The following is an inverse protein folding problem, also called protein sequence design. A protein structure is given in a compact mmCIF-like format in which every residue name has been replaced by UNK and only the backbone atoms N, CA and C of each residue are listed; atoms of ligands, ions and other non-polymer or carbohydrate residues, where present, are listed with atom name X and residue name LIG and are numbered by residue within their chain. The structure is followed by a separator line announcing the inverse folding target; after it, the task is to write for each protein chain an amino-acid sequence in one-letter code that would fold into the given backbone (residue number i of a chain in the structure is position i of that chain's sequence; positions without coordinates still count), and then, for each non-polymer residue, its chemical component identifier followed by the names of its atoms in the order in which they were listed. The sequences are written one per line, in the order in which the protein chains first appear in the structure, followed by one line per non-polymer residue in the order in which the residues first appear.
data_IF_321237375164
#
_entry.id   IF_321237375164
#
_cell.length_a   1.000
_cell.length_b   1.000
_cell.length_c   1.000
_cell.angle_alpha   90.00
_cell.angle_beta   90.00
_cell.angle_gamma   90.00
#
_symmetry.space_group_name_H-M   'P 1'
#
loop_
_entity.id
_entity.type
_entity.pdbx_description
1 polymer ?
#
# COMPACT_ATOMS: atom_id res chain seq x y z
N UNK A 1 -29.11 32.58 3.35
CA UNK A 1 -28.57 31.15 3.74
C UNK A 1 -28.12 30.04 2.19
N UNK A 2 -28.91 29.92 2.13
CA UNK A 2 -29.13 28.67 0.94
C UNK A 2 -27.64 28.36 0.12
N UNK A 3 -27.06 29.95 -0.61
CA UNK A 3 -26.13 29.68 -1.72
C UNK A 3 -24.96 29.19 -0.64
N UNK A 4 -24.22 29.50 0.85
CA UNK A 4 -23.25 29.26 1.46
C UNK A 4 -23.53 27.45 1.77
N UNK A 5 -24.63 27.13 2.04
CA UNK A 5 -25.47 25.50 2.44
C UNK A 5 -24.56 25.20 1.24
N UNK A 6 -25.33 25.16 0.09
CA UNK A 6 -25.31 24.41 -2.00
C UNK A 6 -23.71 24.60 -1.85
N UNK A 7 -22.66 25.12 -1.56
CA UNK A 7 -21.55 25.80 -1.83
C UNK A 7 -20.84 24.99 -0.16
N UNK A 8 -20.96 24.95 0.71
CA UNK A 8 -20.65 23.92 1.66
C UNK A 8 -20.47 22.78 2.03
N UNK A 9 -21.92 22.12 0.51
CA UNK A 9 -21.89 20.80 0.25
C UNK A 9 -21.30 20.23 -0.83
N UNK A 10 -21.14 21.21 -1.36
CA UNK A 10 -20.14 21.18 -2.41
C UNK A 10 -18.29 20.55 -2.56
N UNK A 11 -18.28 21.66 -1.58
CA UNK A 11 -16.82 21.93 -0.73
C UNK A 11 -16.36 20.36 0.31
N UNK A 12 -17.59 20.01 0.81
CA UNK A 12 -17.68 18.61 1.57
C UNK A 12 -17.32 17.72 0.80
N UNK A 13 -18.49 17.27 -0.05
CA UNK A 13 -17.99 16.14 -1.46
C UNK A 13 -16.78 16.19 -1.97
N UNK A 14 -15.98 17.25 -2.17
CA UNK A 14 -14.79 17.57 -2.57
C UNK A 14 -13.55 16.92 -1.99
N UNK A 15 -14.19 17.14 -0.49
CA UNK A 15 -12.96 17.37 0.26
C UNK A 15 -13.33 15.52 0.64
N UNK A 16 -14.19 15.47 1.22
CA UNK A 16 -14.63 13.43 1.33
C UNK A 16 -13.75 12.71 0.42
N UNK A 17 -14.15 13.03 -1.19
CA UNK A 17 -13.62 12.46 -1.87
C UNK A 17 -11.64 12.74 -2.23
N UNK A 18 -11.31 13.67 -1.76
CA UNK A 18 -9.86 14.12 -1.92
C UNK A 18 -9.47 13.20 -0.52
N UNK A 19 -9.63 13.13 0.56
CA UNK A 19 -9.11 12.37 1.91
C UNK A 19 -9.53 10.96 1.02
N UNK A 20 -10.51 10.06 0.53
CA UNK A 20 -10.68 8.92 0.94
C UNK A 20 -9.50 8.49 -0.76
N UNK A 21 -9.63 9.42 -1.77
CA UNK A 21 -7.97 9.26 -2.59
C UNK A 21 -6.44 9.02 -1.75
N UNK A 22 -6.95 9.83 -1.37
CA UNK A 22 -5.28 10.22 -0.65
C UNK A 22 -4.73 8.77 0.66
N UNK A 23 -6.13 8.00 1.15
CA UNK A 23 -6.12 7.36 1.86
C UNK A 23 -5.87 5.46 1.14
N UNK A 24 -6.72 5.45 -0.43
CA UNK A 24 -6.20 4.56 -1.35
C UNK A 24 -4.80 4.54 -1.88
N UNK A 25 -4.17 5.65 -2.02
CA UNK A 25 -2.56 5.90 -2.54
C UNK A 25 -1.89 5.58 -1.36
N UNK A 26 -1.89 6.18 -0.53
CA UNK A 26 -1.20 5.57 0.80
C UNK A 26 -0.97 3.82 0.57
N UNK A 27 -2.62 3.13 0.69
CA UNK A 27 -3.21 1.76 1.09
C UNK A 27 -2.37 1.14 0.29
N UNK A 28 -2.28 1.59 -1.45
CA UNK A 28 -1.63 0.96 -2.45
C UNK A 28 -0.11 1.12 -2.29
N UNK A 29 0.53 1.89 -2.10
CA UNK A 29 1.43 2.40 -2.25
C UNK A 29 2.73 0.93 -2.04
N UNK A 30 2.81 0.59 -0.72
CA UNK A 30 3.68 -0.31 0.01
C UNK A 30 3.75 -2.27 -1.09
N UNK A 31 2.18 -2.64 -1.40
CA UNK A 31 2.42 -3.65 -2.53
C UNK A 31 3.08 -3.15 -3.89
N UNK A 32 2.60 -2.12 -4.08
CA UNK A 32 3.46 -1.35 -5.59
C UNK A 32 4.87 -1.35 -5.61
N UNK A 33 4.95 -0.42 -4.65
CA UNK A 33 7.12 -0.87 -4.75
C UNK A 33 7.16 -2.05 -4.14
N UNK A 34 6.93 -3.18 -3.67
CA UNK A 34 7.57 -4.38 -3.26
C UNK A 34 7.26 -4.95 -4.71
N UNK A 35 6.21 -4.82 -5.55
CA UNK A 35 5.99 -5.49 -6.75
C UNK A 35 6.83 -4.92 -8.18
N UNK A 36 6.80 -3.45 -7.78
CA UNK A 36 8.58 -3.08 -8.76
C UNK A 36 10.04 -3.72 -8.46
N UNK A 37 9.81 -3.76 -7.40
CA UNK A 37 11.44 -4.30 -6.68
C UNK A 37 11.47 -5.66 -6.93
N UNK A 38 10.87 -6.27 -7.42
CA UNK A 38 10.61 -8.03 -7.49
C UNK A 38 10.40 -9.07 -5.68
N UNK A 39 10.06 -7.67 -4.73
CA UNK A 39 9.78 -8.74 -3.65
C UNK A 39 9.02 -9.96 -3.64
N UNK A 40 9.57 -11.19 -3.44
CA UNK A 40 9.01 -12.33 -2.83
C UNK A 40 7.67 -12.25 -2.90
N UNK A 41 7.00 -11.62 -1.49
CA UNK A 41 6.07 -11.61 -1.09
C UNK A 41 5.05 -10.12 -1.18
N UNK A 42 5.22 -9.55 -2.34
CA UNK A 42 4.85 -8.41 -2.98
C UNK A 42 3.40 -8.28 -2.63
N UNK A 43 2.63 -9.09 -2.66
CA UNK A 43 0.63 -9.63 -2.15
C UNK A 43 0.67 -9.20 -0.45
N UNK A 44 1.88 -9.88 0.23
CA UNK A 44 1.41 -10.13 2.01
C UNK A 44 1.83 -8.44 2.00
N UNK A 45 3.02 -7.50 1.65
CA UNK A 45 3.20 -6.37 1.88
C UNK A 45 2.57 -5.54 1.22
N UNK A 46 1.53 -5.80 0.32
CA UNK A 46 -0.20 -4.79 -0.04
C UNK A 46 -1.19 -5.11 1.15
N UNK A 47 -1.13 -6.44 1.25
CA UNK A 47 -2.46 -6.19 2.55
C UNK A 47 -1.79 -6.02 3.83
N UNK A 48 -0.79 -6.09 3.96
CA UNK A 48 0.05 -5.68 5.38
C UNK A 48 0.13 -3.82 5.46
N UNK A 49 -0.13 -3.37 3.92
CA UNK A 49 -0.35 -1.99 3.76
C UNK A 49 -1.90 -1.27 4.19
N UNK A 50 -2.59 -2.35 3.48
CA UNK A 50 -3.67 -1.68 3.99
C UNK A 50 -4.48 -2.17 5.28
N UNK A 51 -3.57 -3.05 6.12
CA UNK A 51 -4.49 -3.90 7.77
C UNK A 51 -3.89 -2.62 8.45
N UNK A 52 -2.79 -2.08 8.31
CA UNK A 52 -1.52 -1.38 9.02
C UNK A 52 -2.54 0.11 8.88
N UNK A 53 -2.78 1.01 8.02
CA UNK A 53 -3.22 2.09 7.37
C UNK A 53 -4.67 1.85 8.04
N UNK A 54 -5.71 0.96 7.82
CA UNK A 54 -6.93 1.21 9.15
C UNK A 54 -6.40 0.34 10.40
N UNK A 55 -6.12 -0.36 11.12
CA UNK A 55 -5.55 -0.74 12.20
C UNK A 55 -4.73 -0.34 13.04
N UNK A 56 -3.95 0.73 12.63
CA UNK A 56 -2.33 0.74 12.91
C UNK A 56 -2.06 2.10 13.30
N UNK A 57 -2.49 2.69 12.15
CA UNK A 57 -1.63 4.28 11.03
C UNK A 57 -0.02 4.01 11.37
N UNK A 58 0.56 4.29 12.44
CA UNK A 58 1.67 4.36 12.60
C UNK A 58 2.47 3.09 12.45
N UNK A 59 2.06 2.07 12.86
CA UNK A 59 2.44 1.07 11.52
C UNK A 59 2.44 0.45 10.15
N UNK A 60 1.90 1.87 9.25
CA UNK A 60 1.90 1.70 7.91
C UNK A 60 3.14 1.59 7.72
N UNK A 61 4.48 2.67 8.46
CA UNK A 61 5.45 2.83 7.86
C UNK A 61 6.12 2.09 7.72
N UNK A 62 6.28 0.61 8.40
CA UNK A 62 7.02 -0.66 8.85
C UNK A 62 6.42 -1.18 7.87
N UNK A 63 5.11 -1.31 7.14
CA UNK A 63 5.11 -2.39 6.08
C UNK A 63 5.56 -1.77 4.80
N UNK A 64 5.88 -0.30 4.79
CA UNK A 64 6.43 0.22 3.97
C UNK A 64 8.14 -0.07 3.90
N UNK A 65 8.71 0.11 5.15
CA UNK A 65 10.23 -0.35 5.01
C UNK A 65 10.10 -1.83 4.72
N UNK A 66 9.38 -2.43 5.24
CA UNK A 66 9.06 -4.50 4.46
C UNK A 66 9.38 -4.40 3.13
N UNK A 67 8.70 -3.12 2.03
CA UNK A 67 8.54 -3.24 0.74
C UNK A 67 9.93 -3.20 0.18
N UNK A 68 10.91 -2.07 0.87
CA UNK A 68 12.37 -1.90 1.06
C UNK A 68 13.28 -3.21 1.45
N UNK A 69 12.76 -3.98 2.30
CA UNK A 69 13.80 -5.43 2.73
C UNK A 69 13.97 -6.36 1.74
N UNK A 70 15.13 -6.49 0.88
CA UNK A 70 14.90 -7.72 0.05
C UNK A 70 15.31 -8.53 0.97
N UNK A 71 14.86 -9.72 0.53
CA UNK A 71 15.05 -11.45 1.25
C UNK A 71 15.85 -11.65 -0.19
N UNK A 72 16.85 -12.59 0.23
CA UNK A 72 17.92 -12.86 -0.69
C UNK A 72 16.84 -13.87 -1.35
N UNK A 73 17.17 -14.06 -2.95
CA UNK A 73 16.28 -15.13 -3.39
C UNK A 73 16.42 -16.61 -3.19
N UNK A 74 15.70 -17.50 -2.92
CA UNK A 74 15.89 -18.99 -2.16
C UNK A 74 17.03 -19.46 -3.25
N UNK A 75 18.45 -19.97 -3.06
CA UNK A 75 19.50 -20.87 -4.14
C UNK A 75 18.69 -22.04 -4.84
N UNK A 76 19.00 -21.47 -6.26
CA UNK A 76 18.29 -23.00 -7.11
C UNK A 76 19.48 -23.72 -6.93
N UNK A 77 18.91 -25.04 -6.28
CA UNK A 77 19.48 -26.34 -5.65
C UNK A 77 20.02 -26.51 -7.21
N UNK A 78 21.40 -26.92 -7.13
CA UNK A 78 22.13 -27.78 -8.34
C UNK A 78 21.34 -28.72 -9.25
N UNK A 79 21.34 -28.22 -10.73
CA UNK A 79 20.45 -29.69 -11.49
C UNK A 79 21.49 -30.72 -11.08
N UNK A 80 20.90 -31.88 -10.72
CA UNK A 80 21.39 -33.22 -10.72
C UNK A 80 21.58 -33.67 -12.50
N UNK A 81 22.82 -33.60 -13.04
CA UNK A 81 22.49 -34.32 -14.06
C UNK A 81 21.68 -35.47 -14.35
N UNK A 82 20.84 -35.95 -15.61
CA UNK A 82 20.41 -36.79 -15.72
C UNK A 82 21.02 -37.87 -16.12
N UNK A 83 20.29 -38.91 -15.48
CA UNK A 83 21.42 -39.93 -15.63
C UNK A 83 21.43 -41.29 -17.11
#
# INVERSE_FOLDING_TARGET
MAFIDIFAIIVLIVAVASAVAVLLIIGIAPGHVARRRGHPWAEAVGVAGWITLIFGLVFWPLAFIWAYVDIPARPVPPREPAP
#
